data_IF_054789484651
#
_entry.id   IF_054789484651
#
_cell.length_a   1.000
_cell.length_b   1.000
_cell.length_c   1.000
_cell.angle_alpha   90.00
_cell.angle_beta   90.00
_cell.angle_gamma   90.00
#
_symmetry.space_group_name_H-M   'P 1'
#
loop_
_entity.id
_entity.type
_entity.pdbx_description
1 polymer ?
#
# COMPACT_ATOMS: atom_id res chain seq x y z
N UNK A 1 2.72 35.14 0.73
CA UNK A 1 1.51 35.86 0.31
C UNK A 1 0.26 34.89 1.24
N UNK A 2 -0.76 35.31 1.44
CA UNK A 2 -2.04 34.56 2.39
C UNK A 2 -2.23 33.71 1.95
N UNK A 3 -2.45 33.42 0.41
CA UNK A 3 -3.09 32.28 -0.03
C UNK A 3 -1.96 31.19 0.06
N UNK A 4 -0.47 31.34 0.36
CA UNK A 4 0.51 30.20 -0.30
C UNK A 4 -0.01 30.00 2.14
N UNK A 5 0.01 30.66 2.67
CA UNK A 5 -0.08 30.39 4.47
C UNK A 5 -1.02 29.96 4.20
N UNK A 6 -2.37 30.24 4.11
CA UNK A 6 -3.47 29.50 4.10
C UNK A 6 -3.62 27.88 3.17
N UNK A 7 -2.91 27.83 2.33
CA UNK A 7 -2.68 26.64 1.83
C UNK A 7 -1.59 25.22 2.47
N UNK A 8 -0.85 25.96 3.15
CA UNK A 8 0.13 25.32 3.82
C UNK A 8 -0.99 25.00 5.80
N UNK A 9 -1.61 25.99 6.25
CA UNK A 9 -2.73 25.66 7.06
C UNK A 9 -3.45 24.39 6.75
N UNK A 10 -4.26 24.14 5.94
CA UNK A 10 -5.26 23.24 5.57
C UNK A 10 -4.20 22.13 5.09
N UNK A 11 -3.18 22.26 4.68
CA UNK A 11 -2.39 21.06 4.35
C UNK A 11 -1.87 20.37 5.65
N UNK A 12 -1.58 20.98 6.46
CA UNK A 12 -1.32 20.96 8.11
C UNK A 12 -2.56 19.61 8.86
N UNK A 13 -3.47 20.74 8.49
CA UNK A 13 -5.19 20.13 9.10
C UNK A 13 -5.22 18.85 8.04
N UNK A 14 -5.05 18.88 7.10
CA UNK A 14 -5.38 17.64 6.36
C UNK A 14 -4.25 16.66 6.56
N UNK A 15 -3.24 16.39 7.26
CA UNK A 15 -2.19 15.49 7.79
C UNK A 15 -2.54 14.92 8.64
N UNK A 16 -3.28 16.18 9.44
CA UNK A 16 -3.74 15.70 10.83
C UNK A 16 -4.89 14.49 10.78
N UNK A 17 -5.84 15.26 9.98
CA UNK A 17 -7.20 14.43 9.86
C UNK A 17 -6.90 13.01 9.57
N UNK A 18 -5.95 12.99 8.07
CA UNK A 18 -5.40 11.69 7.52
C UNK A 18 -4.79 10.51 8.96
N UNK A 19 -4.14 10.61 9.61
CA UNK A 19 -3.86 10.36 10.93
C UNK A 19 -4.48 9.82 11.77
N UNK A 20 -5.42 10.59 11.90
CA UNK A 20 -6.68 10.05 12.49
C UNK A 20 -7.92 9.05 12.14
N UNK A 21 -7.62 9.01 10.87
CA UNK A 21 -8.40 7.80 10.11
C UNK A 21 -7.63 6.04 10.92
N UNK A 22 -9.03 5.43 11.27
CA UNK A 22 -8.72 4.38 11.86
C UNK A 22 -8.49 2.95 11.08
N UNK A 23 -7.19 2.46 11.37
CA UNK A 23 -6.32 1.05 11.01
C UNK A 23 -6.88 0.05 11.88
N UNK A 24 -7.94 -0.49 11.82
CA UNK A 24 -8.30 -2.14 12.27
C UNK A 24 -7.32 -2.90 12.39
N UNK A 25 -6.88 -3.41 13.42
CA UNK A 25 -6.00 -5.07 13.25
C UNK A 25 -5.60 -5.54 12.51
N UNK A 26 -6.86 -6.35 12.29
CA UNK A 26 -7.17 -7.02 10.76
C UNK A 26 -6.36 -6.46 9.67
N UNK A 27 -6.48 -5.01 9.55
CA UNK A 27 -6.20 -4.22 8.49
C UNK A 27 -4.84 -4.49 8.45
N UNK A 28 -3.93 -3.74 9.46
CA UNK A 28 -2.65 -4.10 9.79
C UNK A 28 -1.73 -5.15 9.69
N UNK A 29 -2.56 -6.33 10.45
CA UNK A 29 -1.88 -7.75 9.53
C UNK A 29 -2.11 -8.14 8.05
N UNK A 30 -3.46 -8.03 7.79
CA UNK A 30 -3.39 -8.02 6.45
C UNK A 30 -2.37 -7.80 5.44
N UNK A 31 -2.00 -6.21 5.49
CA UNK A 31 -1.25 -5.65 5.15
C UNK A 31 0.41 -6.13 5.60
N UNK A 32 0.46 -6.10 6.21
CA UNK A 32 2.36 -6.69 7.10
C UNK A 32 2.04 -8.34 6.09
N UNK A 33 1.16 -9.32 5.92
CA UNK A 33 0.83 -10.55 5.65
C UNK A 33 1.24 -10.48 3.69
N UNK A 34 0.43 -9.01 2.87
CA UNK A 34 0.49 -8.77 2.08
C UNK A 34 2.47 -8.76 1.59
N UNK A 35 3.10 -7.57 2.54
CA UNK A 35 4.43 -7.44 2.57
C UNK A 35 5.53 -8.58 2.09
N UNK A 36 5.24 -9.22 3.52
CA UNK A 36 5.89 -10.68 3.93
C UNK A 36 5.91 -11.62 2.67
N UNK A 37 4.51 -11.54 2.14
CA UNK A 37 4.80 -12.75 0.75
C UNK A 37 5.45 -12.45 -0.51
N UNK A 38 5.22 -10.79 -0.36
CA UNK A 38 6.52 -10.40 -1.58
C UNK A 38 7.60 -10.83 -1.54
N UNK A 39 8.42 -10.80 0.04
CA UNK A 39 9.55 -10.94 0.02
C UNK A 39 9.53 -12.90 -0.14
N UNK A 40 8.50 -13.44 0.11
CA UNK A 40 8.60 -15.17 -0.12
C UNK A 40 8.34 -15.65 -1.40
N UNK A 41 7.91 -14.95 -2.18
CA UNK A 41 7.28 -15.47 -3.32
C UNK A 41 8.42 -15.79 -4.27
N UNK A 42 8.21 -17.18 -4.58
CA UNK A 42 8.99 -17.87 -5.43
C UNK A 42 9.71 -17.21 -7.13
N UNK A 43 8.87 -16.03 -7.76
CA UNK A 43 9.06 -15.28 -9.03
C UNK A 43 9.67 -14.14 -8.45
N UNK A 44 9.89 -13.67 -7.07
CA UNK A 44 10.68 -12.76 -6.91
C UNK A 44 11.61 -12.32 -6.15
N UNK A 45 12.46 -11.87 -6.58
CA UNK A 45 13.62 -11.93 -6.29
C UNK A 45 14.22 -10.84 -5.38
N UNK A 46 13.52 -9.55 -5.33
CA UNK A 46 13.61 -8.65 -3.93
C UNK A 46 12.13 -8.45 -3.86
N UNK A 47 11.90 -8.58 -2.87
CA UNK A 47 10.28 -8.51 -2.46
C UNK A 47 10.14 -6.97 -1.76
N UNK A 48 9.28 -6.30 -1.17
CA UNK A 48 8.93 -4.89 -0.26
C UNK A 48 9.59 -5.61 0.81
N UNK A 49 10.37 -3.80 1.05
CA UNK A 49 11.05 -3.71 2.26
C UNK A 49 9.97 -3.76 3.44
N UNK A 50 11.07 -3.61 4.85
CA UNK A 50 9.52 -3.51 5.84
C UNK A 50 9.15 -2.24 6.00
N UNK A 51 9.49 -1.39 5.41
CA UNK A 51 9.05 0.12 5.67
C UNK A 51 7.88 0.06 4.22
N UNK A 52 7.89 -0.70 3.77
CA UNK A 52 6.72 -0.63 2.63
C UNK A 52 5.01 -1.09 3.65
N UNK A 53 5.07 -1.43 4.51
CA UNK A 53 3.76 -1.74 5.20
C UNK A 53 3.35 -1.07 5.64
N UNK A 54 4.26 -0.05 6.36
CA UNK A 54 4.30 1.63 7.14
C UNK A 54 3.82 2.64 5.83
N UNK A 55 4.16 2.65 4.70
CA UNK A 55 4.01 3.17 3.20
C UNK A 55 2.19 3.00 2.98
N UNK A 56 2.70 1.41 2.95
CA UNK A 56 0.75 1.04 2.81
C UNK A 56 -0.28 1.41 3.70
N UNK A 57 -0.02 1.75 4.91
CA UNK A 57 -0.82 1.71 5.67
C UNK A 57 -1.02 3.79 5.90
N UNK A 58 -0.27 4.36 5.55
CA UNK A 58 -0.35 5.68 5.64
C UNK A 58 -0.93 5.82 4.31
N UNK A 59 -0.44 5.48 3.37
CA UNK A 59 -1.57 5.47 1.27
C UNK A 59 -3.22 5.21 1.89
N UNK A 60 -3.56 3.86 2.89
CA UNK A 60 -4.61 3.40 2.80
C UNK A 60 -5.33 4.65 3.32
N UNK A 61 -4.83 5.25 5.08
CA UNK A 61 -5.10 6.62 5.74
C UNK A 61 -5.37 7.45 4.87
N UNK A 62 -4.89 7.99 4.01
CA UNK A 62 -4.98 9.20 3.29
C UNK A 62 -6.30 8.71 2.14
N UNK A 63 -6.15 7.68 1.15
CA UNK A 63 -7.71 7.34 0.34
C UNK A 63 -8.57 7.05 0.81
N UNK A 64 -8.62 6.69 2.93
CA UNK A 64 -9.64 6.61 3.62
C UNK A 64 -10.22 8.15 3.37
N UNK A 65 -9.39 9.13 3.56
CA UNK A 65 -9.80 10.26 3.80
C UNK A 65 -9.97 11.03 2.44
N UNK A 66 -9.52 10.94 1.63
CA UNK A 66 -10.10 11.13 0.11
C UNK A 66 -11.83 10.82 -0.32
N UNK A 67 -11.92 9.71 0.37
CA UNK A 67 -13.19 8.99 -0.10
C UNK A 67 -14.42 9.57 0.91
N UNK A 68 -13.87 10.11 1.83
CA UNK A 68 -14.38 11.00 2.96
C UNK A 68 -14.38 10.07 4.47
N UNK A 69 -14.17 8.99 4.54
CA UNK A 69 -14.14 7.85 5.59
C UNK A 69 -13.31 8.26 6.72
N UNK A 70 -13.56 7.95 8.34
CA UNK A 70 -12.77 8.17 8.87
C UNK A 70 -12.10 6.68 9.17
N UNK A 71 -12.29 5.71 8.66
CA UNK A 71 -11.15 4.38 8.54
C UNK A 71 -11.08 3.65 7.00
N UNK A 72 -10.20 2.76 7.63
CA UNK A 72 -9.49 2.27 6.03
C UNK A 72 -10.56 1.15 6.07
N UNK A 73 -10.87 0.49 4.67
CA UNK A 73 -11.07 -0.62 4.28
C UNK A 73 -10.68 -1.48 2.89
N UNK A 74 -10.72 -2.96 3.18
CA UNK A 74 -10.00 -3.37 2.30
C UNK A 74 -9.60 -3.09 1.07
N UNK A 75 -10.26 -2.63 0.39
CA UNK A 75 -10.55 -1.95 -0.89
C UNK A 75 -9.02 -0.67 -0.58
N UNK A 76 -9.09 -0.46 -0.12
CA UNK A 76 -8.05 0.63 0.48
C UNK A 76 -6.64 0.13 -0.06
N UNK A 77 -6.10 -1.09 0.33
CA UNK A 77 -4.96 -1.85 0.50
C UNK A 77 -5.11 -2.20 -1.14
N UNK A 78 -6.27 -3.10 -1.65
CA UNK A 78 -5.93 -3.15 -3.20
C UNK A 78 -6.13 -2.50 -4.28
N UNK A 79 -6.39 -1.09 -4.01
CA UNK A 79 -6.09 -0.27 -4.97
C UNK A 79 -4.78 0.50 -4.42
N UNK A 80 -4.01 0.31 -3.36
CA UNK A 80 -2.77 0.82 -3.54
C UNK A 80 -1.32 0.16 -3.61
N UNK A 81 -1.90 -1.34 -3.26
CA UNK A 81 -1.04 -2.06 -3.49
C UNK A 81 -0.02 -2.21 -4.98
N UNK A 82 -0.69 -1.97 -5.86
CA UNK A 82 -0.10 -2.04 -7.68
C UNK A 82 1.14 -0.52 -7.20
N UNK A 83 0.69 0.61 -6.71
CA UNK A 83 1.26 1.86 -6.68
C UNK A 83 2.60 1.26 -5.89
N UNK A 84 2.41 0.55 -4.55
CA UNK A 84 3.66 1.16 -3.11
C UNK A 84 4.09 -0.61 -3.74
N UNK A 85 3.80 -1.43 -3.90
CA UNK A 85 4.32 -2.64 -3.78
C UNK A 85 5.21 -2.87 -4.68
N UNK A 86 4.25 -2.89 -6.36
CA UNK A 86 5.07 -2.93 -7.82
C UNK A 86 6.38 -2.48 -7.95
N UNK A 87 6.38 -1.23 -7.46
CA UNK A 87 8.14 -0.44 -7.68
C UNK A 87 8.54 -1.37 -7.01
N UNK A 88 8.68 -1.97 -5.99
CA UNK A 88 9.75 -2.35 -5.26
C UNK A 88 9.74 -3.98 -5.17
N UNK A 89 9.27 -4.37 -6.16
CA UNK A 89 9.55 -5.44 -6.94
C UNK A 89 10.14 -5.74 -7.94
N UNK A 90 11.08 -6.97 -7.85
CA UNK A 90 11.40 -7.27 -8.91
C UNK A 90 11.32 -8.71 -9.32
N UNK A 91 11.13 -9.36 -10.31
CA UNK A 91 10.97 -10.63 -10.93
C UNK A 91 11.82 -11.49 -11.05
N UNK A 92 12.32 -12.50 -10.71
CA UNK A 92 13.36 -13.99 -10.81
C UNK A 92 13.39 -13.41 -12.43
N UNK A 93 14.59 -13.70 -13.15
CA UNK A 93 14.74 -14.24 -14.62
C UNK A 93 13.84 -14.93 -15.34
N UNK A 94 13.90 -15.96 -14.24
CA UNK A 94 13.12 -17.46 -14.75
C UNK A 94 11.35 -16.77 -15.16
N UNK A 95 10.73 -16.19 -14.09
CA UNK A 95 9.58 -15.60 -14.19
C UNK A 95 9.31 -15.01 -15.44
N UNK A 96 10.01 -13.99 -15.63
CA UNK A 96 10.12 -12.87 -16.84
C UNK A 96 9.95 -14.18 -18.03
N UNK A 97 11.02 -14.31 -17.91
CA UNK A 97 10.91 -15.32 -19.38
C UNK A 97 10.01 -16.21 -19.70
N UNK A 98 9.11 -16.80 -18.91
CA UNK A 98 8.02 -17.73 -18.66
C UNK A 98 6.58 -16.40 -19.06
N UNK A 99 6.80 -15.42 -18.99
CA UNK A 99 5.98 -14.08 -19.41
C UNK A 99 5.09 -13.96 -18.41
N UNK A 100 5.61 -14.29 -17.03
CA UNK A 100 4.73 -13.86 -15.14
C UNK A 100 4.82 -12.77 -15.32
N UNK A 101 4.07 -11.67 -14.86
CA UNK A 101 3.96 -9.98 -14.82
C UNK A 101 3.99 -9.47 -13.45
N UNK A 102 4.44 -8.86 -13.38
CA UNK A 102 4.79 -8.13 -11.41
C UNK A 102 2.92 -8.03 -10.94
N UNK A 103 2.25 -7.73 -12.04
CA UNK A 103 0.68 -7.17 -11.71
C UNK A 103 -0.04 -8.44 -11.10
N UNK A 104 -0.25 -9.54 -12.11
CA UNK A 104 -0.28 -11.33 -12.05
C UNK A 104 -0.07 -11.57 -10.72
N UNK A 105 1.03 -11.31 -10.22
CA UNK A 105 2.09 -12.32 -8.75
C UNK A 105 1.57 -11.14 -8.06
N UNK A 106 1.08 -9.92 -8.21
CA UNK A 106 0.58 -9.59 -6.98
C UNK A 106 -0.92 -9.43 -6.46
N UNK A 107 -1.56 -9.91 -7.96
CA UNK A 107 -3.10 -10.05 -7.67
C UNK A 107 -3.10 -11.69 -6.95
N UNK A 108 -2.09 -12.46 -7.39
CA UNK A 108 -2.39 -13.58 -6.65
C UNK A 108 -1.89 -13.76 -5.20
N UNK A 109 -0.85 -12.83 -4.70
CA UNK A 109 -0.49 -12.97 -3.50
C UNK A 109 -1.67 -11.68 -2.66
N UNK A 110 -2.51 -10.86 -2.98
CA UNK A 110 -3.53 -10.83 -2.43
C UNK A 110 -5.01 -11.19 -2.15
N UNK A 111 -4.98 -11.92 -3.33
CA UNK A 111 -6.04 -13.19 -3.31
C UNK A 111 -5.71 -14.24 -1.90
N UNK A 112 -4.32 -14.64 -1.68
CA UNK A 112 -3.89 -15.63 -1.01
C UNK A 112 -3.81 -14.86 0.88
N UNK A 113 -3.08 -13.87 0.65
CA UNK A 113 -3.30 -13.05 2.35
C UNK A 113 -4.45 -12.55 2.65
N UNK A 114 -5.95 -12.46 1.97
CA UNK A 114 -7.01 -12.36 2.41
C UNK A 114 -7.86 -13.62 2.97
#
# INVERSE_FOLDING_TARGET
SDEIVATRENLVEMMAAVQEVHVSEVFQKHTVEVVRRTRRHPSIELGGSPRAGLAMIQAARARAFIHGRDYVVPEDLYALAEDVLLHRMRLRYEALAEGISGVSVLKEILSEAG
#
